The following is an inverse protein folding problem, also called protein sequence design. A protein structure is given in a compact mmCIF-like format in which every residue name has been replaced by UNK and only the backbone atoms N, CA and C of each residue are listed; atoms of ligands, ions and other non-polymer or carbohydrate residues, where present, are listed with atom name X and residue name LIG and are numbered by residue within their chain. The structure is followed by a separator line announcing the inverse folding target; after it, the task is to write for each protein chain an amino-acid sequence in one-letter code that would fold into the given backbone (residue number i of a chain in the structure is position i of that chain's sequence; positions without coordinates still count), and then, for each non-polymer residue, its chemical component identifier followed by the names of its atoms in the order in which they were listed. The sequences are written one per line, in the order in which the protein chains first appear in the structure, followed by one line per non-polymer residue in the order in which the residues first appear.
data_IF_493346202286
#
_entry.id   IF_493346202286
#
_cell.length_a   1.000
_cell.length_b   1.000
_cell.length_c   1.000
_cell.angle_alpha   90.00
_cell.angle_beta   90.00
_cell.angle_gamma   90.00
#
_symmetry.space_group_name_H-M   'P 1'
#
loop_
_entity.id
_entity.type
_entity.pdbx_description
1 polymer ?
#
# COMPACT_ATOMS: atom_id res chain seq x y z
N UNK A 1 1.80 -28.59 -7.72
CA UNK A 1 0.72 -27.47 -7.93
C UNK A 1 1.17 -25.80 -7.53
N UNK A 2 1.52 -25.27 -8.28
CA UNK A 2 2.86 -23.98 -8.41
C UNK A 2 2.36 -23.03 -7.19
N UNK A 3 3.61 -22.79 -5.80
CA UNK A 3 2.98 -22.37 -4.90
C UNK A 3 2.31 -20.45 -5.61
N UNK A 4 3.02 -20.12 -6.28
CA UNK A 4 2.54 -19.12 -7.12
C UNK A 4 1.64 -18.83 -7.60
N UNK A 5 0.50 -19.57 -8.09
CA UNK A 5 -1.13 -19.67 -7.85
C UNK A 5 -2.12 -19.23 -6.78
N UNK A 6 -1.37 -19.45 -5.37
CA UNK A 6 -1.86 -18.66 -3.95
C UNK A 6 -1.70 -16.92 -4.24
N UNK A 7 -0.56 -16.64 -4.88
CA UNK A 7 -0.38 -14.78 -4.46
C UNK A 7 -1.55 -14.52 -5.47
N UNK A 8 -1.94 -15.06 -7.10
CA UNK A 8 -3.08 -14.52 -7.53
C UNK A 8 -3.70 -14.54 -7.26
N UNK A 9 -4.76 -15.60 -6.75
CA UNK A 9 -5.67 -14.77 -5.62
C UNK A 9 -5.91 -14.23 -4.95
N UNK A 10 -6.66 -13.45 -4.85
CA UNK A 10 -7.63 -12.00 -4.15
C UNK A 10 -7.69 -13.23 -2.91
N UNK A 11 -6.73 -12.70 -1.48
CA UNK A 11 -7.39 -13.12 0.06
C UNK A 11 -9.23 -12.94 -0.33
N UNK A 12 -9.96 -13.84 0.65
CA UNK A 12 -11.06 -13.93 0.67
C UNK A 12 -11.36 -12.74 1.49
N UNK A 13 -12.77 -12.26 1.16
CA UNK A 13 -13.64 -11.07 1.95
C UNK A 13 -13.16 -11.08 3.40
N UNK A 14 -13.76 -12.02 3.98
CA UNK A 14 -12.99 -12.61 5.14
C UNK A 14 -11.82 -12.49 5.74
N UNK A 15 -10.35 -12.94 4.81
CA UNK A 15 -9.60 -13.23 5.35
C UNK A 15 -9.05 -11.43 5.05
N UNK A 16 -9.70 -10.98 4.42
CA UNK A 16 -9.59 -9.18 3.95
C UNK A 16 -9.88 -8.11 5.19
N UNK A 17 -10.92 -8.62 5.73
CA UNK A 17 -11.59 -8.23 6.59
C UNK A 17 -10.75 -8.14 8.35
N UNK A 18 -10.43 -9.60 8.16
CA UNK A 18 -9.74 -9.79 9.78
C UNK A 18 -8.01 -9.27 9.54
N UNK A 19 -7.29 -9.46 8.09
CA UNK A 19 -5.92 -8.48 7.74
C UNK A 19 -5.81 -7.21 8.38
N UNK A 20 -7.57 -6.19 7.87
CA UNK A 20 -7.47 -4.84 8.37
C UNK A 20 -8.12 -4.86 9.78
N UNK A 21 -8.50 -5.51 10.22
CA UNK A 21 -8.60 -5.88 11.98
C UNK A 21 -7.52 -5.58 13.00
N UNK A 22 -6.53 -6.80 12.32
CA UNK A 22 -5.52 -7.21 12.86
C UNK A 22 -4.37 -6.35 12.80
N UNK A 23 -4.33 -5.53 11.49
CA UNK A 23 -3.76 -4.32 11.42
C UNK A 23 -3.90 -2.73 12.13
N UNK A 24 -4.99 -2.70 12.86
CA UNK A 24 -5.36 -2.00 13.38
C UNK A 24 -5.17 -2.27 14.64
N UNK A 25 -5.73 -3.42 15.41
CA UNK A 25 -5.79 -3.74 16.93
C UNK A 25 -4.17 -4.27 17.25
N UNK A 26 -3.33 -5.07 16.60
CA UNK A 26 -2.19 -5.33 16.65
C UNK A 26 -1.34 -5.62 15.47
N UNK A 27 -0.84 -4.18 15.09
CA UNK A 27 -0.13 -3.90 13.92
C UNK A 27 1.52 -4.77 14.11
N UNK A 28 1.80 -4.90 14.87
CA UNK A 28 2.96 -5.36 15.13
C UNK A 28 2.91 -7.19 14.99
N UNK A 29 1.49 -7.28 15.50
CA UNK A 29 1.84 -9.35 14.98
C UNK A 29 0.96 -8.98 13.34
N UNK A 30 0.33 -8.41 12.66
CA UNK A 30 -0.08 -8.18 11.25
C UNK A 30 1.39 -8.04 10.75
N UNK A 31 1.95 -7.08 10.91
CA UNK A 31 3.43 -6.57 10.09
C UNK A 31 3.92 -8.33 10.41
N UNK A 32 4.37 -8.49 11.40
CA UNK A 32 5.21 -9.73 11.96
C UNK A 32 4.86 -11.21 11.01
N UNK A 33 3.08 -11.29 10.68
CA UNK A 33 2.50 -12.64 10.45
C UNK A 33 3.03 -12.45 9.14
N UNK A 34 2.70 -10.84 8.22
CA UNK A 34 2.85 -11.15 6.85
C UNK A 34 4.21 -11.10 6.14
N UNK A 35 5.38 -10.26 7.17
CA UNK A 35 6.38 -10.46 6.44
C UNK A 35 6.66 -12.39 6.94
N UNK A 36 6.25 -12.95 7.39
CA UNK A 36 6.69 -14.89 7.94
C UNK A 36 6.03 -15.05 6.66
N UNK A 37 5.18 -14.49 6.20
CA UNK A 37 4.27 -15.66 5.07
C UNK A 37 5.14 -15.43 4.13
N UNK A 38 5.45 -14.23 3.64
CA UNK A 38 6.10 -13.98 2.62
C UNK A 38 7.61 -14.35 2.94
N UNK A 39 7.98 -14.28 3.14
CA UNK A 39 9.45 -15.01 3.50
C UNK A 39 9.30 -16.23 3.38
N UNK A 40 8.18 -17.55 3.83
CA UNK A 40 8.23 -18.74 3.80
C UNK A 40 7.97 -18.86 2.19
N UNK A 41 6.88 -18.00 1.72
CA UNK A 41 6.34 -18.52 0.03
C UNK A 41 7.33 -18.31 -0.82
N UNK A 42 8.57 -17.11 -0.53
CA UNK A 42 9.79 -16.71 -1.47
C UNK A 42 10.91 -17.79 -1.10
N UNK A 43 11.10 -18.18 0.20
CA UNK A 43 11.98 -19.81 0.25
C UNK A 43 11.91 -21.08 -0.67
N UNK A 44 9.96 -21.24 -0.05
CA UNK A 44 9.88 -21.92 -0.88
C UNK A 44 9.62 -22.42 -2.48
N UNK A 45 9.18 -21.03 -3.02
CA UNK A 45 9.14 -20.60 -4.79
C UNK A 45 10.42 -20.54 -5.03
N UNK A 46 11.55 -20.69 -3.69
CA UNK A 46 13.20 -20.28 -4.82
C UNK A 46 14.04 -20.72 -3.27
N UNK A 47 14.58 -22.34 -2.99
CA UNK A 47 15.14 -22.53 -2.30
C UNK A 47 16.52 -22.57 -2.35
N UNK A 48 17.20 -22.22 -3.67
CA UNK A 48 18.40 -22.53 -4.38
C UNK A 48 19.10 -21.03 -4.33
N UNK A 49 19.00 -19.96 -3.27
CA UNK A 49 19.44 -18.44 -3.59
C UNK A 49 21.01 -18.42 -3.38
N UNK A 50 21.60 -17.90 -4.03
CA UNK A 50 23.37 -18.06 -3.97
C UNK A 50 23.43 -17.10 -2.91
N UNK A 51 24.00 -17.30 -1.88
CA UNK A 51 24.56 -15.90 -0.91
C UNK A 51 25.21 -14.64 -1.79
N UNK A 52 26.24 -15.25 -2.93
CA UNK A 52 26.60 -14.11 -3.56
C UNK A 52 25.74 -13.02 -3.83
N UNK A 53 24.27 -13.72 -4.29
CA UNK A 53 23.77 -12.55 -4.53
C UNK A 53 22.93 -11.64 -3.53
N UNK A 54 23.41 -11.55 -2.39
CA UNK A 54 23.17 -10.66 -1.42
C UNK A 54 21.48 -10.42 -1.17
N UNK A 55 20.51 -10.81 -1.59
CA UNK A 55 18.89 -10.39 -1.87
C UNK A 55 18.43 -10.52 -0.51
N UNK A 56 18.97 -11.23 0.86
CA UNK A 56 18.22 -10.50 2.35
C UNK A 56 18.92 -9.54 2.66
N UNK A 57 18.77 -8.89 3.92
CA UNK A 57 17.40 -9.00 4.63
C UNK A 57 15.87 -8.44 3.14
N UNK A 58 15.28 -8.80 3.10
CA UNK A 58 13.58 -8.56 3.00
C UNK A 58 13.08 -7.49 3.61
N UNK A 59 13.11 -6.12 2.46
CA UNK A 59 12.14 -4.58 3.55
C UNK A 59 10.81 -5.64 3.90
N UNK A 60 10.46 -5.38 5.22
CA UNK A 60 9.66 -5.80 5.80
C UNK A 60 7.93 -4.79 4.29
N UNK A 61 6.67 -5.55 4.89
CA UNK A 61 5.51 -5.29 4.19
C UNK A 61 4.85 -4.03 4.54
N UNK A 62 5.57 -3.67 5.98
CA UNK A 62 5.39 -2.29 6.40
C UNK A 62 5.85 -1.14 5.72
N UNK A 63 6.83 -0.90 5.18
CA UNK A 63 7.02 -0.15 4.28
C UNK A 63 7.67 -0.63 2.50
N UNK A 64 7.55 -1.39 2.63
CA UNK A 64 7.98 -2.01 0.58
C UNK A 64 6.78 -2.87 0.25
N UNK A 65 6.53 -2.63 -0.48
CA UNK A 65 5.98 -3.68 -1.64
C UNK A 65 6.83 -4.87 -1.90
N UNK A 66 6.56 -6.15 -1.94
CA UNK A 66 7.16 -7.35 -2.03
C UNK A 66 7.28 -7.25 -4.02
N UNK A 67 8.50 -7.65 -4.15
CA UNK A 67 9.01 -7.54 -5.16
C UNK A 67 8.41 -9.21 -6.15
N UNK A 68 7.70 -8.77 -6.62
CA UNK A 68 7.10 -10.28 -7.75
C UNK A 68 7.89 -10.32 -9.09
N UNK A 69 9.19 -11.68 -8.69
CA UNK A 69 9.79 -11.63 -9.12
C UNK A 69 9.84 -12.98 -10.60
N UNK A 70 9.00 -13.34 -10.84
CA UNK A 70 9.10 -14.67 -11.25
C UNK A 70 9.67 -14.70 -12.50
N UNK A 71 9.60 -13.96 -13.06
CA UNK A 71 10.18 -13.67 -14.34
C UNK A 71 11.81 -13.21 -14.65
N UNK A 72 12.19 -12.67 -13.43
CA UNK A 72 13.74 -12.60 -13.63
C UNK A 72 14.24 -13.74 -12.97
N UNK A 73 13.82 -14.56 -12.41
CA UNK A 73 14.73 -15.49 -12.00
C UNK A 73 15.21 -16.64 -12.74
N UNK A 74 15.00 -17.22 -13.39
CA UNK A 74 15.59 -17.83 -14.45
C UNK A 74 16.51 -16.99 -15.39
N UNK A 75 16.69 -16.27 -15.40
CA UNK A 75 17.78 -15.23 -15.70
C UNK A 75 18.84 -15.40 -14.88
N UNK A 76 18.35 -15.04 -13.40
CA UNK A 76 19.51 -15.19 -12.34
C UNK A 76 19.83 -17.09 -12.32
N UNK A 77 19.44 -17.70 -12.49
CA UNK A 77 19.85 -19.03 -12.64
C UNK A 77 20.77 -19.17 -13.53
N UNK A 78 20.69 -19.12 -15.00
CA UNK A 78 21.26 -18.84 -16.02
C UNK A 78 22.86 -18.37 -16.22
N UNK A 79 22.59 -17.07 -15.43
CA UNK A 79 23.74 -16.62 -15.66
C UNK A 79 23.78 -14.72 -15.74
N UNK A 80 22.56 -15.04 -16.79
CA UNK A 80 22.59 -14.00 -17.74
C UNK A 80 22.19 -12.75 -17.18
N UNK A 81 21.83 -12.79 -15.77
CA UNK A 81 21.72 -11.49 -14.98
C UNK A 81 22.53 -11.87 -13.64
N UNK A 82 23.20 -10.62 -12.85
CA UNK A 82 23.75 -10.71 -12.04
C UNK A 82 22.98 -9.78 -10.76
N UNK A 83 22.84 -10.12 -9.61
CA UNK A 83 22.76 -9.22 -8.49
C UNK A 83 23.67 -9.03 -7.84
N UNK A 84 23.97 -7.80 -7.72
CA UNK A 84 25.42 -7.31 -7.73
C UNK A 84 24.95 -5.70 -6.26
N UNK A 85 25.76 -4.84 -5.45
CA UNK A 85 25.87 -4.26 -4.76
C UNK A 85 25.52 -3.06 -4.96
N UNK A 86 25.28 -1.90 -4.67
CA UNK A 86 24.81 -0.90 -4.83
C UNK A 86 25.59 0.16 -5.93
N UNK A 87 25.44 0.84 -6.67
CA UNK A 87 26.49 1.70 -7.46
C UNK A 87 26.86 2.75 -6.34
N UNK A 88 27.80 2.73 -6.20
CA UNK A 88 28.22 3.76 -5.42
C UNK A 88 29.01 5.54 -6.33
N UNK A 89 29.64 5.27 -7.30
CA UNK A 89 29.90 6.14 -8.44
C UNK A 89 30.54 5.78 -9.60
N UNK A 90 30.17 6.43 -10.85
CA UNK A 90 31.04 6.36 -11.74
C UNK A 90 32.39 6.79 -11.77
N UNK A 91 33.57 5.97 -12.52
CA UNK A 91 34.67 6.24 -11.99
C UNK A 91 35.85 5.85 -12.83
N UNK A 92 34.84 6.00 -14.17
CA UNK A 92 35.73 6.15 -16.00
C UNK A 92 34.21 6.41 -16.57
N UNK A 93 34.65 6.53 -17.89
CA UNK A 93 33.40 6.54 -19.10
C UNK A 93 32.42 5.27 -19.11
N UNK A 94 32.69 4.33 -18.75
CA UNK A 94 32.31 2.58 -18.82
C UNK A 94 32.38 1.91 -17.93
N UNK A 95 32.74 2.29 -16.33
CA UNK A 95 32.84 1.57 -15.22
C UNK A 95 32.32 2.48 -13.75
N UNK A 96 32.03 1.60 -12.90
CA UNK A 96 30.96 2.14 -11.97
C UNK A 96 31.58 1.13 -10.75
N UNK A 97 32.04 2.19 -9.71
CA UNK A 97 32.32 1.40 -8.12
C UNK A 97 31.30 1.23 -7.73
N UNK A 98 31.11 -0.03 -6.73
CA UNK A 98 29.87 -0.76 -5.91
C UNK A 98 30.21 -0.26 -4.58
N UNK A 99 28.94 -0.06 -3.94
CA UNK A 99 29.32 -0.01 -2.60
C UNK A 99 29.99 -1.20 -1.87
N UNK A 100 30.48 -1.91 -2.29
CA UNK A 100 31.44 -3.13 -1.75
C UNK A 100 32.95 -3.05 -1.97
N UNK A 101 33.30 -2.00 -2.80
CA UNK A 101 34.12 -1.43 -3.30
C UNK A 101 34.79 -2.32 -4.89
N UNK A 102 33.80 -3.09 -5.01
CA UNK A 102 33.70 -3.68 -6.28
C UNK A 102 33.88 -2.77 -7.71
N UNK A 103 34.53 -2.93 -8.80
CA UNK A 103 34.29 -1.79 -10.28
C UNK A 103 34.08 -2.87 -10.92
N UNK A 104 32.73 -2.83 -11.75
CA UNK A 104 32.39 -3.14 -12.95
C UNK A 104 32.90 -2.02 -14.15
N UNK A 105 33.19 -3.08 -15.41
CA UNK A 105 33.74 -2.67 -15.60
C UNK A 105 33.00 -2.72 -17.73
N UNK A 106 33.48 -1.88 -18.86
CA UNK A 106 33.32 -2.03 -19.91
C UNK A 106 30.97 -1.83 -19.87
N UNK A 107 30.98 -0.73 -19.00
CA UNK A 107 29.27 -0.76 -18.82
C UNK A 107 29.20 0.40 -20.12
N UNK A 108 28.29 -0.35 -20.77
CA UNK A 108 27.50 0.41 -22.36
C UNK A 108 26.37 1.50 -21.65
N UNK A 109 25.39 0.80 -20.65
CA UNK A 109 24.52 1.33 -20.57
C UNK A 109 23.79 1.82 -18.98
N UNK A 110 23.41 2.23 -18.61
CA UNK A 110 22.86 2.39 -17.15
C UNK A 110 21.59 2.49 -16.76
N UNK A 111 20.03 2.06 -16.71
CA UNK A 111 19.29 2.09 -16.83
C UNK A 111 18.46 2.45 -15.03
N UNK A 112 17.62 3.58 -14.53
CA UNK A 112 17.76 4.04 -13.45
C UNK A 112 16.12 3.68 -13.72
N UNK A 113 16.11 2.19 -12.40
CA UNK A 113 14.87 1.68 -11.79
C UNK A 113 14.16 2.35 -10.73
N UNK A 114 14.74 3.36 -10.63
CA UNK A 114 14.83 4.06 -9.10
C UNK A 114 13.14 4.53 -8.40
N UNK A 115 12.08 4.25 -9.20
CA UNK A 115 10.79 4.61 -8.99
C UNK A 115 10.61 5.79 -9.55
N UNK A 116 9.07 6.85 -9.29
CA UNK A 116 8.65 8.07 -9.86
C UNK A 116 8.36 8.88 -8.54
N UNK A 117 8.81 10.19 -8.34
CA UNK A 117 7.86 11.46 -7.85
C UNK A 117 6.33 11.17 -7.79
N UNK A 118 5.49 11.79 -7.07
CA UNK A 118 3.85 12.07 -7.15
C UNK A 118 4.29 13.52 -7.75
N UNK A 119 3.32 13.66 -8.58
CA UNK A 119 3.05 14.79 -8.74
C UNK A 119 1.31 15.26 -9.47
N UNK A 120 1.11 16.60 -9.29
CA UNK A 120 -0.27 16.83 -10.02
C UNK A 120 -0.24 17.60 -11.36
N UNK A 121 -0.69 17.02 -12.88
CA UNK A 121 0.03 17.64 -14.37
C UNK A 121 -0.24 18.85 -14.25
N UNK A 122 -1.62 19.25 -13.63
CA UNK A 122 -1.65 20.68 -13.03
C UNK A 122 -1.50 21.51 -12.20
N UNK A 123 -1.07 22.51 -12.95
CA UNK A 123 -0.58 23.85 -11.29
C UNK A 123 -1.54 24.43 -10.89
N UNK A 124 -1.79 23.80 -9.48
CA UNK A 124 -2.96 24.22 -8.71
C UNK A 124 -2.76 25.83 -7.88
N UNK A 125 -3.11 26.16 -6.96
CA UNK A 125 -2.74 27.12 -6.40
C UNK A 125 -2.21 27.04 -5.49
N UNK A 126 -0.82 27.62 -5.04
CA UNK A 126 -0.03 27.04 -3.97
C UNK A 126 -0.60 26.71 -2.26
N UNK A 127 -1.56 26.98 -2.17
CA UNK A 127 -2.31 26.83 -0.82
C UNK A 127 -2.86 25.70 -0.92
N UNK A 128 -3.22 25.16 -1.95
CA UNK A 128 -3.75 23.97 -2.08
C UNK A 128 -3.14 22.83 -3.39
N UNK A 129 -1.43 23.25 -3.12
CA UNK A 129 -0.66 22.15 -4.03
C UNK A 129 -0.50 20.99 -3.17
N UNK A 130 -0.94 19.85 -3.21
CA UNK A 130 -0.85 18.21 -3.03
C UNK A 130 0.66 18.13 -2.77
N UNK A 131 1.34 18.65 -3.15
CA UNK A 131 3.27 18.04 -2.96
C UNK A 131 4.09 19.29 -3.27
N UNK A 132 4.23 20.27 -2.56
CA UNK A 132 4.59 21.90 -3.07
C UNK A 132 6.11 21.27 -2.29
N UNK A 133 6.77 20.40 -1.88
CA UNK A 133 7.70 19.41 -1.54
C UNK A 133 7.83 18.22 -2.77
N UNK A 134 8.99 17.96 -3.62
CA UNK A 134 8.96 17.09 -4.42
C UNK A 134 9.63 15.63 -3.43
N UNK A 135 8.86 14.60 -4.29
CA UNK A 135 9.87 13.49 -3.09
C UNK A 135 8.62 13.35 -1.77
N UNK A 136 7.91 14.14 -1.27
CA UNK A 136 7.21 13.79 -0.50
C UNK A 136 6.00 13.61 -0.42
N UNK A 137 5.04 13.08 1.27
CA UNK A 137 3.80 12.88 1.23
C UNK A 137 2.85 14.02 0.92
N UNK A 138 1.77 14.13 0.45
CA UNK A 138 0.62 14.45 0.37
C UNK A 138 0.44 15.53 1.18
N UNK A 139 0.26 17.07 1.33
CA UNK A 139 -0.30 17.68 2.35
C UNK A 139 -2.07 17.97 2.50
N UNK A 140 -2.66 17.03 1.81
CA UNK A 140 -4.07 17.08 1.81
C UNK A 140 -4.52 15.76 2.75
N UNK A 141 -5.61 16.22 2.88
CA UNK A 141 -6.68 15.10 4.12
C UNK A 141 -6.75 13.43 3.25
N UNK A 142 -6.31 12.35 3.61
CA UNK A 142 -6.43 11.02 2.93
C UNK A 142 -5.58 11.39 2.03
N UNK A 143 -4.91 12.29 1.28
CA UNK A 143 -4.23 12.39 -0.02
C UNK A 143 -5.37 11.95 -0.69
N UNK A 144 -6.53 12.97 -0.91
CA UNK A 144 -7.64 12.68 -1.51
C UNK A 144 -8.50 14.46 -1.37
N UNK A 145 -8.44 14.67 -0.07
CA UNK A 145 -9.19 16.02 -0.13
C UNK A 145 -8.13 17.53 0.17
N UNK A 146 -8.00 18.88 -0.19
CA UNK A 146 -7.29 19.84 0.20
C UNK A 146 -7.55 20.17 1.82
N UNK A 147 -6.95 20.97 2.33
CA UNK A 147 -6.89 21.09 3.83
C UNK A 147 -6.71 22.56 3.64
N UNK A 148 -7.77 23.55 3.59
CA UNK A 148 -7.76 24.62 3.84
C UNK A 148 -8.98 25.36 4.67
N UNK A 149 -8.84 26.57 5.60
CA UNK A 149 -9.62 27.22 5.77
C UNK A 149 -11.46 27.44 5.20
N UNK A 150 -11.27 27.43 3.83
CA UNK A 150 -12.50 27.53 3.29
C UNK A 150 -13.29 26.32 2.73
N UNK A 151 -14.21 25.50 3.27
CA UNK A 151 -14.99 24.64 2.76
C UNK A 151 -15.32 24.35 1.61
N UNK A 152 -15.38 25.18 0.61
CA UNK A 152 -16.20 25.33 -0.59
C UNK A 152 -14.59 24.45 -0.88
N UNK A 153 -13.28 25.16 -1.48
CA UNK A 153 -12.02 24.57 -1.47
C UNK A 153 -11.55 23.66 -1.00
N UNK A 154 -12.00 22.65 0.34
CA UNK A 154 -11.60 21.67 0.51
C UNK A 154 -12.54 20.32 -0.23
N UNK A 155 -13.37 21.09 -0.90
CA UNK A 155 -14.50 20.09 -1.35
C UNK A 155 -14.66 20.31 -2.89
N UNK A 156 -13.44 21.40 -3.49
CA UNK A 156 -14.18 21.60 -5.06
C UNK A 156 -13.10 20.77 -5.49
N UNK A 157 -12.03 19.55 -5.43
CA UNK A 157 -11.21 18.65 -6.10
C UNK A 157 -10.93 17.85 -4.92
N UNK A 158 -10.82 17.04 -6.09
CA UNK A 158 -10.32 15.59 -4.66
C UNK A 158 -8.96 14.78 -5.95
N UNK A 159 -8.27 14.16 -5.34
CA UNK A 159 -7.70 13.65 -5.76
C UNK A 159 -7.20 11.90 -5.70
N UNK A 160 -7.67 10.66 -6.96
CA UNK A 160 -8.05 9.41 -6.63
C UNK A 160 -6.31 8.38 -6.67
N UNK A 161 -6.53 7.48 -6.07
CA UNK A 161 -4.93 6.75 -6.17
C UNK A 161 -3.98 7.66 -5.37
N UNK A 162 -3.85 8.31 -4.87
CA UNK A 162 -3.01 8.85 -3.96
C UNK A 162 -2.73 8.39 -2.21
N UNK A 163 -4.06 7.99 -2.26
CA UNK A 163 -3.69 7.20 -0.57
C UNK A 163 -4.14 5.53 -1.31
N UNK A 164 -3.22 4.57 -0.09
CA UNK A 164 -2.89 3.29 -0.74
C UNK A 164 -2.83 2.42 0.30
N UNK A 165 -2.65 1.41 0.67
CA UNK A 165 -2.43 0.12 1.35
C UNK A 165 -2.01 -0.78 0.45
N UNK A 166 -1.31 -1.95 1.22
CA UNK A 166 -0.80 -3.40 0.39
C UNK A 166 -1.84 -3.92 0.16
N UNK A 167 -3.21 -3.59 -1.12
CA UNK A 167 -4.12 -4.67 -1.34
C UNK A 167 -4.04 -3.88 -2.70
N UNK A 168 -4.42 -4.74 -3.80
CA UNK A 168 -4.71 -4.69 -5.07
C UNK A 168 -5.64 -3.41 -5.25
N UNK A 169 -4.65 -2.11 -6.36
CA UNK A 169 -4.84 -1.02 -6.59
C UNK A 169 -6.24 -0.65 -7.09
N UNK A 170 -6.76 -1.07 -8.15
CA UNK A 170 -7.55 -0.72 -8.42
C UNK A 170 -9.12 -1.09 -8.09
N UNK A 171 -8.68 -2.43 -7.10
CA UNK A 171 -10.30 -2.46 -5.79
C UNK A 171 -10.24 -0.64 -5.28
N UNK A 172 -9.37 -0.45 -4.60
CA UNK A 172 -9.14 1.00 -3.89
C UNK A 172 -9.82 2.00 -4.40
N UNK A 173 -9.33 2.26 -6.05
CA UNK A 173 -9.56 3.27 -6.33
C UNK A 173 -11.33 3.31 -6.78
N UNK A 174 -11.53 1.97 -6.63
CA UNK A 174 -13.08 2.11 -7.27
C UNK A 174 -14.00 2.76 -5.60
N UNK A 175 -13.67 2.26 -4.60
CA UNK A 175 -13.76 2.26 -3.62
C UNK A 175 -13.72 3.90 -3.02
N UNK A 176 -12.32 4.93 -3.64
CA UNK A 176 -12.25 6.30 -3.28
C UNK A 176 -13.17 7.06 -4.27
N UNK A 177 -13.16 6.22 -5.42
CA UNK A 177 -14.25 7.26 -6.58
C UNK A 177 -16.01 7.49 -5.64
N UNK A 178 -16.04 5.95 -4.99
CA UNK A 178 -17.23 6.45 -4.57
C UNK A 178 -17.84 7.31 -3.59
N UNK A 179 -16.50 6.82 -2.41
CA UNK A 179 -16.48 8.00 -1.39
C UNK A 179 -16.61 9.76 -1.52
N UNK A 180 -15.76 9.94 -2.59
CA UNK A 180 -15.62 11.03 -3.38
C UNK A 180 -16.85 11.63 -3.62
N UNK A 181 -17.42 10.40 -4.78
CA UNK A 181 -18.70 11.05 -5.06
C UNK A 181 -20.00 10.86 -4.28
N UNK A 182 -19.95 10.41 -3.04
CA UNK A 182 -20.92 10.52 -1.74
C UNK A 182 -20.75 11.61 -1.21
N UNK A 183 -19.55 12.35 -1.17
CA UNK A 183 -19.46 13.49 -0.49
C UNK A 183 -19.82 14.44 -1.72
N UNK A 184 -19.41 14.63 -2.60
CA UNK A 184 -20.02 15.29 -3.95
C UNK A 184 -21.96 15.31 -3.73
N UNK A 185 -22.54 14.35 -3.79
CA UNK A 185 -23.62 14.25 -3.79
C UNK A 185 -24.42 14.51 -2.00
N UNK A 186 -23.44 14.73 -1.36
CA UNK A 186 -24.56 15.22 0.33
C UNK A 186 -24.51 13.97 1.02
N UNK A 187 -24.46 12.96 0.40
CA UNK A 187 -24.30 11.68 1.09
C UNK A 187 -23.55 11.43 2.39
N UNK A 188 -22.27 11.91 2.27
CA UNK A 188 -21.31 11.72 2.95
C UNK A 188 -21.15 13.29 3.07
N UNK A 189 -19.86 13.64 4.32
CA UNK A 189 -19.25 14.75 4.66
C UNK A 189 -17.94 14.72 5.20
N UNK A 190 -17.25 15.78 4.39
CA UNK A 190 -15.94 15.86 5.04
C UNK A 190 -16.02 16.16 6.53
N UNK A 191 -14.85 16.00 7.43
CA UNK A 191 -14.72 16.29 8.63
C UNK A 191 -14.64 18.03 8.60
N UNK A 192 -14.51 18.88 9.47
CA UNK A 192 -13.78 19.93 10.14
C UNK A 192 -12.32 20.00 9.48
N UNK A 193 -12.19 21.47 9.58
CA UNK A 193 -10.95 21.75 9.35
C UNK A 193 -9.78 21.39 10.63
N UNK A 194 -10.34 21.14 11.42
CA UNK A 194 -9.36 20.61 13.14
C UNK A 194 -9.28 19.28 13.16
N UNK A 195 -10.06 18.64 12.62
CA UNK A 195 -10.48 16.99 12.59
C UNK A 195 -9.46 16.71 11.22
N UNK A 196 -9.78 17.40 9.98
CA UNK A 196 -8.47 16.94 8.78
C UNK A 196 -6.99 17.68 9.52
N UNK A 197 -6.39 18.53 10.39
CA UNK A 197 -5.42 18.80 10.24
C UNK A 197 -4.89 17.48 11.66
N UNK A 198 -5.49 17.64 12.03
CA UNK A 198 -5.70 16.46 13.56
C UNK A 198 -4.87 15.23 12.75
N UNK A 199 -5.82 14.72 11.76
CA UNK A 199 -5.61 13.68 10.62
C UNK A 199 -3.81 13.70 10.15
N UNK A 200 -4.11 14.77 9.60
CA UNK A 200 -2.49 15.13 8.88
C UNK A 200 -1.38 14.95 9.88
N UNK A 201 -1.39 15.43 11.24
CA UNK A 201 0.08 15.42 12.34
C UNK A 201 -0.03 13.65 12.79
N UNK A 202 -1.35 12.94 12.80
CA UNK A 202 -1.09 11.90 13.11
C UNK A 202 -0.69 11.12 12.40
N UNK A 203 -0.95 11.08 10.96
CA UNK A 203 -0.49 10.65 9.97
C UNK A 203 1.05 11.04 9.55
N UNK A 204 1.54 11.79 9.35
CA UNK A 204 3.41 12.22 9.81
C UNK A 204 3.61 11.47 10.71
N UNK A 205 2.98 11.65 12.15
CA UNK A 205 3.97 10.82 13.08
C UNK A 205 4.29 9.45 13.12
N UNK A 206 2.63 8.63 12.71
CA UNK A 206 2.64 7.56 12.14
C UNK A 206 3.43 7.17 11.27
N UNK A 207 3.76 7.99 10.10
CA UNK A 207 4.75 7.63 9.16
C UNK A 207 5.94 7.42 9.47
N UNK A 208 6.74 9.03 10.51
CA UNK A 208 7.78 8.61 11.05
C UNK A 208 8.37 7.57 11.85
N UNK A 209 7.27 6.84 12.75
CA UNK A 209 7.42 6.26 13.40
C UNK A 209 7.54 4.67 12.69
N UNK A 210 6.94 4.54 12.00
CA UNK A 210 6.82 3.02 11.00
C UNK A 210 8.19 3.22 9.80
N UNK A 211 8.74 4.52 9.62
CA UNK A 211 10.48 4.53 8.86
C UNK A 211 11.01 4.14 9.69
N UNK A 212 11.19 4.60 10.40
CA UNK A 212 12.24 4.56 11.92
C UNK A 212 12.34 3.33 12.65
N UNK A 213 11.29 2.45 12.44
CA UNK A 213 11.22 1.39 12.89
C UNK A 213 11.30 0.25 12.08
N UNK A 214 11.64 0.22 10.78
CA UNK A 214 11.68 -0.44 9.93
C UNK A 214 13.08 -0.41 8.63
N UNK A 215 13.23 1.26 9.20
CA UNK A 215 14.59 1.06 8.86
C UNK A 215 14.49 2.05 7.18
N UNK A 216 13.55 2.26 7.00
CA UNK A 216 13.24 2.85 5.36
C UNK A 216 13.91 3.66 4.73
N UNK A 217 14.70 3.32 3.69
CA UNK A 217 14.91 4.20 3.21
C UNK A 217 14.64 5.15 2.03
N UNK A 218 14.88 3.87 1.36
CA UNK A 218 13.59 4.64 -0.28
C UNK A 218 12.41 3.71 -0.76
N UNK A 219 12.30 2.95 -0.27
CA UNK A 219 10.86 1.92 -0.68
C UNK A 219 9.78 2.43 -0.32
N UNK A 220 9.52 3.13 1.14
CA UNK A 220 8.38 3.51 1.69
C UNK A 220 7.60 4.65 0.51
N UNK A 221 6.59 3.77 -0.01
CA UNK A 221 6.24 4.71 -1.31
C UNK A 221 5.54 5.78 -0.46
N UNK A 222 4.81 7.35 -0.88
CA UNK A 222 4.28 8.13 -0.32
C UNK A 222 3.18 8.38 -0.25
N UNK A 223 2.42 7.43 -1.24
CA UNK A 223 0.81 7.04 -1.19
C UNK A 223 0.68 6.17 0.34
N UNK A 224 1.36 5.53 1.01
CA UNK A 224 1.33 4.92 1.82
C UNK A 224 0.45 5.28 3.21
N UNK A 225 -0.87 4.55 3.42
CA UNK A 225 -1.39 5.43 4.39
C UNK A 225 -1.71 4.13 5.77
N UNK A 226 -1.96 4.17 6.87
CA UNK A 226 -2.53 3.21 7.89
C UNK A 226 -3.80 2.39 7.27
N UNK A 227 -4.05 1.35 6.61
CA UNK A 227 -4.66 0.47 5.94
C UNK A 227 -6.33 0.07 7.09
N UNK A 228 -5.94 0.28 8.50
CA UNK A 228 -7.48 -0.10 9.37
C UNK A 228 -8.21 1.66 9.66
N UNK A 229 -7.44 2.25 9.58
CA UNK A 229 -7.97 3.66 9.67
C UNK A 229 -8.45 3.91 8.14
N UNK A 230 -7.70 4.10 7.09
CA UNK A 230 -7.61 4.03 5.56
C UNK A 230 -9.12 3.79 5.28
N UNK A 231 -9.41 1.97 5.59
CA UNK A 231 -10.21 1.32 4.91
C UNK A 231 -11.35 1.44 5.74
N UNK A 232 -11.30 2.20 6.89
CA UNK A 232 -12.49 2.53 7.78
C UNK A 232 -12.88 3.75 6.86
N UNK A 233 -12.05 4.47 6.85
CA UNK A 233 -12.89 5.93 6.41
C UNK A 233 -13.50 5.91 4.60
N UNK A 234 -12.59 5.12 3.55
CA UNK A 234 -13.12 4.90 3.00
C UNK A 234 -14.70 3.77 2.61
N UNK A 235 -14.59 2.96 3.64
CA UNK A 235 -16.10 1.68 3.43
C UNK A 235 -17.28 2.33 4.06
N UNK A 236 -16.93 3.82 5.31
CA UNK A 236 -17.64 4.57 5.64
C UNK A 236 -18.65 5.40 4.66
N UNK A 237 -17.38 6.08 3.95
CA UNK A 237 -17.85 7.29 3.30
C UNK A 237 -18.26 7.07 1.95
N UNK A 238 -18.18 5.72 1.61
CA UNK A 238 -18.06 5.54 0.18
C UNK A 238 -19.75 4.87 0.54
N UNK A 239 -20.37 5.00 1.10
CA UNK A 239 -21.51 4.22 1.89
C UNK A 239 -21.73 2.60 1.29
N UNK A 240 -20.66 2.11 1.46
CA UNK A 240 -20.64 0.23 0.70
C UNK A 240 -21.06 -0.51 2.41
N UNK A 241 -20.53 0.11 3.39
CA UNK A 241 -21.25 -0.60 4.30
C UNK A 241 -20.39 -1.99 4.58
N UNK A 242 -19.63 -2.56 4.07
CA UNK A 242 -18.46 -4.05 4.35
C UNK A 242 -18.15 -4.37 5.55
N UNK A 243 -17.67 -3.39 6.73
CA UNK A 243 -17.61 -3.34 7.92
C UNK A 243 -18.55 -4.06 8.71
N UNK A 244 -19.54 -2.73 8.54
CA UNK A 244 -21.53 -2.94 9.02
C UNK A 244 -21.73 -4.31 9.01
N UNK A 245 -22.20 -4.69 7.52
CA UNK A 245 -22.88 -5.72 7.57
C UNK A 245 -22.06 -6.99 7.42
N UNK A 246 -20.43 -7.03 7.15
CA UNK A 246 -19.76 -8.24 7.01
C UNK A 246 -18.50 -8.08 8.21
N UNK A 247 -18.32 -7.12 8.83
CA UNK A 247 -17.19 -7.24 10.00
C UNK A 247 -16.81 -8.29 10.70
N UNK A 248 -15.66 -8.59 11.22
CA UNK A 248 -15.33 -9.88 12.48
C UNK A 248 -16.20 -9.41 13.16
N UNK A 249 -16.69 -8.77 13.45
CA UNK A 249 -16.89 -8.38 15.02
C UNK A 249 -18.44 -8.43 15.02
N UNK A 250 -19.03 -7.53 13.35
CA UNK A 250 -20.25 -7.51 13.69
C UNK A 250 -21.20 -8.61 12.98
N UNK A 251 -19.79 -9.49 12.33
CA UNK A 251 -20.78 -11.00 12.15
C UNK A 251 -21.72 -11.55 13.56
N UNK A 252 -20.70 -11.40 14.72
CA UNK A 252 -21.38 -11.60 16.48
C UNK A 252 -22.61 -11.10 17.34
N UNK A 253 -22.29 -9.59 16.90
CA UNK A 253 -23.04 -8.81 17.61
C UNK A 253 -23.94 -7.66 17.14
N UNK A 254 -24.16 -7.51 15.49
CA UNK A 254 -24.26 -6.27 14.61
C UNK A 254 -25.56 -7.00 13.75
N UNK A 255 -26.80 -6.25 13.86
CA UNK A 255 -28.31 -6.82 13.66
C UNK A 255 -28.19 -6.16 11.94
N UNK A 256 -27.28 -5.90 11.86
CA UNK A 256 -27.21 -5.05 10.64
C UNK A 256 -26.93 -6.18 9.79
N UNK A 257 -25.76 -7.32 10.16
CA UNK A 257 -25.45 -8.41 9.53
C UNK A 257 -26.24 -9.72 9.87
N UNK A 258 -26.72 -10.03 10.71
CA UNK A 258 -28.10 -10.81 11.22
C UNK A 258 -28.96 -10.70 10.01
N UNK A 259 -29.57 -9.56 9.67
CA UNK A 259 -30.86 -9.46 8.82
C UNK A 259 -30.32 -9.36 7.35
N UNK A 260 -29.00 -8.89 6.81
CA UNK A 260 -28.40 -9.41 6.09
C UNK A 260 -28.13 -10.91 5.35
N UNK A 261 -27.62 -11.68 6.48
CA UNK A 261 -27.80 -13.11 6.69
C UNK A 261 -28.99 -14.05 6.27
N UNK A 262 -29.68 -12.83 7.15
CA UNK A 262 -31.30 -14.06 6.67
C UNK A 262 -32.19 -13.15 5.32
N UNK A 263 -31.35 -12.54 4.73
CA UNK A 263 -32.21 -12.14 3.50
C UNK A 263 -31.69 -12.71 2.12
N UNK A 264 -30.27 -12.91 2.42
CA UNK A 264 -29.89 -13.36 1.86
C UNK A 264 -28.39 -14.15 1.91
N UNK A 265 -28.66 -15.43 2.62
CA UNK A 265 -28.14 -16.47 2.81
C UNK A 265 -26.87 -17.00 2.45
N UNK A 266 -27.08 -17.02 0.39
CA UNK A 266 -26.47 -17.25 -0.18
C UNK A 266 -25.40 -16.93 -0.66
N UNK A 267 -25.53 -15.24 -0.72
CA UNK A 267 -24.44 -14.43 -1.35
C UNK A 267 -24.03 -14.71 0.09
N UNK A 268 -24.62 -14.01 1.32
CA UNK A 268 -23.42 -14.33 3.03
C UNK A 268 -22.66 -15.54 2.59
N UNK A 269 -22.77 -16.84 2.30
CA UNK A 269 -22.24 -17.40 2.36
C UNK A 269 -20.96 -18.05 1.54
N UNK A 270 -21.62 -17.72 0.02
CA UNK A 270 -20.60 -17.69 -0.75
C UNK A 270 -19.06 -16.58 -0.35
N UNK A 271 -19.36 -15.59 -0.07
CA UNK A 271 -18.29 -14.55 0.45
C UNK A 271 -17.55 -15.30 1.62
N UNK A 272 -18.13 -16.57 2.46
CA UNK A 272 -17.64 -17.01 3.37
C UNK A 272 -16.22 -17.74 2.89
N UNK A 273 -16.36 -17.92 2.02
CA UNK A 273 -15.05 -19.15 1.04
C UNK A 273 -15.62 -20.60 1.08
N UNK A 274 -17.18 -20.52 1.11
CA UNK A 274 -17.65 -22.21 0.71
C UNK A 274 -18.31 -21.92 -0.68
N UNK A 275 -17.06 -22.03 -1.33
CA UNK A 275 -17.70 -22.50 -2.59
C UNK A 275 -18.17 -23.92 -2.19
N UNK A 276 -19.16 -24.34 -3.33
CA UNK A 276 -19.84 -25.70 -2.96
C UNK A 276 -18.95 -26.82 -3.37
#
# INVERSE_FOLDING_TARGET
MTPLIAVDRMPSLNSTLFMIYLSGLFPAIYTWMMDFLLNTMSKKAYPNQPASWRLPPVSSLAVATPLIASAIWPHLESGLCEPVAAAKLFVGAKSVELTDGQILENIDSVIYCTGYDAEVPVKLPDEIEPYPVRGEISSWYRHIFPIHPDARLRNSIALCGHGAFPVPGFSQFFVQIHAISQIWLGNSSLPDLGEMETWRQKYRAWRLAVAKKYHAQSTFYLFFVPMADYGAWVDRTAGIGIREHLGVIGRWVNWCAWKFWWQDRELYNKRRGKLP
#
